data_IF_760331966831
#
_entry.id   IF_760331966831
#
_cell.length_a   1.000
_cell.length_b   1.000
_cell.length_c   1.000
_cell.angle_alpha   90.00
_cell.angle_beta   90.00
_cell.angle_gamma   90.00
#
_symmetry.space_group_name_H-M   'P 1'
#
loop_
_entity.id
_entity.type
_entity.pdbx_description
1 polymer ?
#
# COMPACT_ATOMS: atom_id res chain seq x y z
N UNK A 1 -20.20 -56.10 5.32
CA UNK A 1 -20.94 -54.63 5.70
C UNK A 1 -22.34 -55.55 4.42
N UNK A 2 -22.21 -56.44 3.46
CA UNK A 2 -23.77 -56.92 3.05
C UNK A 2 -24.23 -57.73 3.98
N UNK A 3 -23.60 -58.27 4.98
CA UNK A 3 -24.60 -59.04 6.42
C UNK A 3 -25.66 -58.10 6.73
N UNK A 4 -25.58 -56.95 7.42
CA UNK A 4 -26.61 -56.28 7.56
C UNK A 4 -27.85 -55.82 6.58
N UNK A 5 -27.29 -55.37 5.62
CA UNK A 5 -28.08 -55.23 4.76
C UNK A 5 -29.24 -56.80 4.37
N UNK A 6 -28.55 -57.93 4.40
CA UNK A 6 -29.59 -59.12 4.18
C UNK A 6 -30.16 -59.47 5.43
N UNK A 7 -29.52 -58.75 6.89
CA UNK A 7 -30.34 -59.70 8.15
C UNK A 7 -31.51 -58.22 8.69
N UNK A 8 -31.33 -56.98 7.73
CA UNK A 8 -32.49 -56.47 7.76
C UNK A 8 -33.75 -56.93 6.78
N UNK A 9 -33.06 -57.16 5.48
CA UNK A 9 -33.54 -57.59 3.98
C UNK A 9 -34.62 -59.33 5.03
N UNK A 10 -33.97 -60.15 5.78
CA UNK A 10 -34.36 -61.40 6.57
C UNK A 10 -35.44 -60.67 7.75
N UNK A 11 -35.01 -59.68 8.10
CA UNK A 11 -36.12 -58.97 9.41
C UNK A 11 -37.37 -58.72 8.92
N UNK A 12 -37.21 -58.31 7.75
CA UNK A 12 -38.26 -57.65 6.60
C UNK A 12 -39.14 -58.17 6.04
N UNK A 13 -38.20 -59.47 5.56
CA UNK A 13 -38.92 -60.53 4.46
C UNK A 13 -40.24 -61.69 5.23
N UNK A 14 -40.16 -61.05 6.26
CA UNK A 14 -40.75 -62.09 8.05
C UNK A 14 -42.27 -61.49 8.11
N UNK A 15 -42.27 -60.18 7.36
CA UNK A 15 -43.41 -59.27 7.23
C UNK A 15 -43.90 -59.35 5.79
N UNK A 16 -45.78 -59.73 5.65
CA UNK A 16 -46.27 -60.06 4.50
C UNK A 16 -46.00 -59.11 3.64
N UNK A 17 -45.15 -58.07 3.40
CA UNK A 17 -44.64 -57.34 2.20
C UNK A 17 -44.05 -57.88 1.50
N UNK A 18 -44.23 -57.73 -0.25
CA UNK A 18 -44.22 -58.72 -1.77
C UNK A 18 -43.55 -57.16 -2.35
N UNK A 19 -43.00 -57.13 -3.30
CA UNK A 19 -42.67 -56.49 -3.99
C UNK A 19 -41.94 -55.02 -4.17
N UNK A 20 -42.39 -53.63 -4.64
CA UNK A 20 -41.87 -52.81 -4.25
C UNK A 20 -42.02 -52.20 -3.23
N UNK A 21 -42.42 -52.44 -2.51
CA UNK A 21 -42.90 -51.53 -0.84
C UNK A 21 -41.98 -52.78 -0.40
N UNK A 22 -41.27 -53.66 -0.58
CA UNK A 22 -40.34 -54.11 0.46
C UNK A 22 -39.17 -53.47 0.00
N UNK A 23 -38.84 -52.94 -1.11
CA UNK A 23 -37.55 -51.92 -0.79
C UNK A 23 -37.43 -50.81 -1.16
N UNK A 24 -38.61 -50.05 -0.98
CA UNK A 24 -38.79 -48.86 -0.17
C UNK A 24 -38.32 -48.77 1.24
N UNK A 25 -39.58 -50.02 2.24
CA UNK A 25 -39.61 -49.67 3.17
C UNK A 25 -37.51 -50.23 3.66
N UNK A 26 -37.08 -50.93 3.12
CA UNK A 26 -35.42 -51.50 3.43
C UNK A 26 -34.53 -50.20 3.46
N UNK A 27 -34.98 -49.85 2.53
CA UNK A 27 -34.50 -48.21 2.12
C UNK A 27 -34.57 -47.56 2.90
N UNK A 28 -35.67 -46.88 3.63
CA UNK A 28 -36.25 -46.73 4.85
C UNK A 28 -35.47 -46.87 6.00
N UNK A 29 -35.49 -48.25 6.31
CA UNK A 29 -35.30 -48.39 7.44
C UNK A 29 -32.98 -48.43 7.31
N UNK A 30 -32.68 -48.56 6.52
CA UNK A 30 -31.33 -48.43 6.02
C UNK A 30 -31.14 -46.54 6.39
N UNK A 31 -31.89 -45.69 6.12
CA UNK A 31 -31.56 -44.15 6.29
C UNK A 31 -31.76 -44.06 7.62
N UNK A 32 -32.61 -44.85 8.40
CA UNK A 32 -33.08 -44.49 9.58
C UNK A 32 -32.23 -45.17 10.13
N UNK A 33 -31.47 -46.19 10.18
CA UNK A 33 -31.13 -47.02 11.33
C UNK A 33 -29.02 -45.52 11.29
N UNK A 34 -28.95 -45.21 9.74
CA UNK A 34 -27.84 -44.55 9.66
C UNK A 34 -28.05 -43.27 10.03
N UNK A 35 -29.15 -42.52 10.13
CA UNK A 35 -29.52 -41.40 11.11
C UNK A 35 -29.72 -41.37 12.24
N UNK A 36 -29.87 -42.75 13.11
CA UNK A 36 -29.65 -42.69 14.21
C UNK A 36 -28.40 -42.98 14.81
N UNK A 37 -27.33 -43.78 13.92
CA UNK A 37 -26.06 -43.93 14.40
C UNK A 37 -25.28 -42.24 13.99
N UNK A 38 -25.60 -41.62 13.28
CA UNK A 38 -24.83 -40.62 13.19
C UNK A 38 -25.50 -39.31 14.28
N UNK A 39 -26.61 -39.23 14.74
CA UNK A 39 -27.29 -38.88 16.01
C UNK A 39 -26.36 -39.27 17.36
N UNK A 40 -26.18 -40.43 17.45
CA UNK A 40 -25.65 -41.16 18.64
C UNK A 40 -23.72 -40.72 18.37
N UNK A 41 -23.86 -40.41 17.68
CA UNK A 41 -21.76 -40.27 17.35
C UNK A 41 -22.17 -38.64 17.72
N UNK A 42 -22.92 -37.91 17.01
CA UNK A 42 -22.72 -36.42 17.55
C UNK A 42 -23.01 -35.81 18.69
N UNK A 43 -24.16 -37.05 19.31
CA UNK A 43 -24.54 -36.54 20.79
C UNK A 43 -22.96 -37.28 21.75
N UNK A 44 -22.20 -38.13 21.28
CA UNK A 44 -21.23 -38.82 22.15
C UNK A 44 -20.21 -37.57 21.71
N UNK A 45 -19.70 -36.99 20.36
CA UNK A 45 -18.78 -35.75 20.47
C UNK A 45 -18.81 -34.00 21.21
N UNK A 46 -20.94 -34.23 21.44
CA UNK A 46 -20.87 -32.91 22.09
C UNK A 46 -20.90 -33.55 23.59
N UNK A 47 -22.03 -34.21 24.18
CA UNK A 47 -21.96 -34.54 25.69
C UNK A 47 -20.41 -34.95 26.29
N UNK A 48 -19.83 -35.47 25.32
CA UNK A 48 -18.51 -36.49 26.09
C UNK A 48 -17.39 -35.66 25.38
N UNK A 49 -16.89 -36.02 24.42
CA UNK A 49 -15.95 -35.36 23.56
C UNK A 49 -15.80 -34.05 23.93
N UNK A 50 -16.92 -33.12 23.71
CA UNK A 50 -16.26 -31.91 24.15
C UNK A 50 -15.98 -31.33 25.38
N UNK A 51 -16.54 -31.97 26.06
CA UNK A 51 -16.48 -31.46 27.71
C UNK A 51 -14.94 -31.79 28.16
N UNK A 52 -15.14 -33.01 28.15
CA UNK A 52 -13.47 -33.59 28.50
C UNK A 52 -12.08 -32.88 27.94
N UNK A 53 -12.70 -32.28 26.42
CA UNK A 53 -11.46 -31.43 25.92
C UNK A 53 -11.29 -30.29 26.52
N UNK A 54 -12.48 -29.67 26.52
CA UNK A 54 -12.44 -28.09 27.21
C UNK A 54 -11.51 -28.71 28.48
N UNK A 55 -11.78 -29.38 29.70
CA UNK A 55 -11.28 -29.65 30.65
C UNK A 55 -10.29 -30.31 30.82
N UNK A 56 -9.65 -30.30 29.53
CA UNK A 56 -8.41 -31.18 30.06
C UNK A 56 -7.23 -29.52 29.12
N UNK A 57 -8.06 -28.53 28.31
CA UNK A 57 -7.28 -27.31 28.07
C UNK A 57 -7.34 -26.52 29.09
N UNK A 58 -8.37 -26.51 29.83
CA UNK A 58 -8.40 -25.57 31.05
C UNK A 58 -7.36 -26.08 32.14
N UNK A 59 -6.38 -27.20 32.06
CA UNK A 59 -5.42 -28.03 32.71
C UNK A 59 -4.11 -27.54 32.28
N UNK A 60 -3.76 -26.72 30.75
CA UNK A 60 -2.66 -26.50 30.49
C UNK A 60 -2.33 -24.69 30.46
N UNK A 61 -1.23 -24.32 30.33
CA UNK A 61 -1.15 -22.98 30.76
C UNK A 61 -0.90 -22.59 29.47
N UNK A 62 -1.16 -23.14 28.19
CA UNK A 62 -1.38 -22.82 27.25
C UNK A 62 -1.86 -21.85 26.18
N UNK A 63 -1.58 -20.74 26.18
CA UNK A 63 -2.47 -19.80 25.49
C UNK A 63 -3.20 -20.20 24.44
N UNK A 64 -2.49 -20.95 23.02
CA UNK A 64 -2.94 -21.68 22.08
C UNK A 64 -4.16 -22.55 22.48
N UNK A 65 -4.09 -23.17 23.32
CA UNK A 65 -4.85 -24.54 23.21
C UNK A 65 -6.43 -23.39 23.76
N UNK A 66 -6.67 -22.37 24.05
CA UNK A 66 -8.30 -22.02 24.99
C UNK A 66 -8.23 -21.29 22.99
N UNK A 67 -8.00 -21.11 21.84
CA UNK A 67 -8.56 -21.07 20.81
C UNK A 67 -8.58 -21.59 19.78
N UNK A 68 -7.30 -23.05 20.14
CA UNK A 68 -7.94 -24.38 19.41
C UNK A 68 -9.32 -25.23 19.66
N UNK A 69 -9.31 -25.05 20.36
CA UNK A 69 -10.35 -25.83 21.99
C UNK A 69 -11.15 -25.16 22.16
N UNK A 70 -11.59 -23.98 21.49
CA UNK A 70 -12.26 -22.75 21.87
C UNK A 70 -14.34 -23.63 21.94
N UNK A 71 -15.24 -23.78 22.60
CA UNK A 71 -16.10 -24.55 22.44
C UNK A 71 -17.14 -24.33 21.55
N UNK A 72 -17.10 -22.58 20.84
CA UNK A 72 -17.74 -22.82 19.35
C UNK A 72 -16.76 -24.12 18.44
N UNK A 73 -15.24 -23.71 18.15
CA UNK A 73 -14.31 -24.76 17.09
C UNK A 73 -15.07 -26.07 17.32
N UNK A 74 -15.05 -26.43 18.69
CA UNK A 74 -15.45 -27.80 18.93
C UNK A 74 -17.07 -28.63 18.75
N UNK A 75 -17.66 -27.42 18.92
CA UNK A 75 -19.07 -27.65 18.58
C UNK A 75 -19.11 -28.03 16.82
N UNK A 76 -18.64 -26.88 16.27
CA UNK A 76 -18.66 -27.05 14.52
C UNK A 76 -17.68 -28.20 14.34
N UNK A 77 -17.13 -28.90 15.08
CA UNK A 77 -15.77 -30.09 14.62
C UNK A 77 -16.77 -31.46 14.96
N UNK A 78 -17.55 -31.11 15.79
CA UNK A 78 -18.51 -32.35 16.10
C UNK A 78 -19.73 -32.49 14.98
N UNK A 79 -19.93 -31.77 13.74
CA UNK A 79 -20.73 -31.89 12.97
C UNK A 79 -19.87 -32.62 11.94
N UNK A 80 -18.57 -32.28 11.43
CA UNK A 80 -17.65 -33.13 10.68
C UNK A 80 -17.62 -35.04 11.23
N UNK A 81 -17.46 -35.12 12.08
CA UNK A 81 -17.39 -36.67 12.73
C UNK A 81 -18.37 -37.64 12.53
N UNK A 82 -19.69 -37.13 12.25
CA UNK A 82 -20.60 -37.58 11.88
C UNK A 82 -21.20 -37.47 10.65
N UNK A 83 -21.19 -36.98 9.65
CA UNK A 83 -20.77 -36.50 8.71
C UNK A 83 -20.03 -37.81 7.82
N UNK A 84 -18.60 -37.37 7.99
CA UNK A 84 -17.54 -38.61 7.56
C UNK A 84 -18.25 -39.86 7.77
N UNK A 85 -18.53 -40.49 8.77
CA UNK A 85 -19.48 -41.42 9.28
C UNK A 85 -20.38 -42.04 8.14
N UNK A 86 -21.63 -41.44 8.01
CA UNK A 86 -22.22 -41.37 6.88
C UNK A 86 -21.85 -41.42 5.51
N UNK A 87 -21.05 -40.69 5.23
CA UNK A 87 -20.57 -40.72 4.07
C UNK A 87 -19.54 -42.26 3.36
N UNK A 88 -18.94 -43.00 4.26
CA UNK A 88 -18.42 -43.80 4.91
C UNK A 88 -19.48 -44.85 4.33
N UNK A 89 -20.45 -44.98 5.30
CA UNK A 89 -20.82 -46.50 5.67
C UNK A 89 -22.14 -46.49 4.91
N UNK A 90 -22.84 -45.00 4.28
CA UNK A 90 -24.23 -45.21 3.85
C UNK A 90 -24.23 -45.96 1.95
N UNK A 91 -23.28 -44.89 1.64
CA UNK A 91 -23.27 -45.37 -0.59
C UNK A 91 -22.74 -46.79 -0.46
N UNK A 92 -22.03 -47.72 0.54
CA UNK A 92 -21.86 -49.09 0.46
C UNK A 92 -23.34 -50.38 0.88
N UNK A 93 -23.86 -49.33 1.45
CA UNK A 93 -25.39 -50.12 1.74
C UNK A 93 -26.23 -49.73 0.53
N UNK A 94 -26.17 -48.85 0.08
CA UNK A 94 -27.22 -48.64 -1.30
C UNK A 94 -26.77 -49.40 -2.55
N UNK A 95 -25.61 -50.16 -2.73
CA UNK A 95 -25.64 -51.02 -3.98
C UNK A 95 -26.29 -51.35 -4.79
N UNK A 96 -27.15 -51.89 -4.71
CA UNK A 96 -28.51 -52.38 -5.10
C UNK A 96 -29.37 -51.51 -5.78
N UNK A 97 -28.84 -49.57 -5.36
CA UNK A 97 -30.13 -48.50 -6.09
C UNK A 97 -28.78 -47.83 -6.54
N UNK A 98 -28.11 -47.96 -7.33
CA UNK A 98 -27.00 -47.34 -8.44
C UNK A 98 -27.37 -45.32 -8.37
N UNK A 99 -28.31 -45.36 -8.40
CA UNK A 99 -28.98 -43.89 -8.88
C UNK A 99 -28.63 -42.92 -7.45
N UNK A 100 -29.17 -44.27 -6.20
CA UNK A 100 -29.69 -43.38 -5.08
C UNK A 100 -28.01 -43.03 -4.16
N UNK A 101 -27.68 -44.23 -4.48
CA UNK A 101 -26.09 -44.20 -4.05
C UNK A 101 -25.56 -43.13 -4.34
N UNK A 102 -25.33 -42.71 -5.87
CA UNK A 102 -24.43 -41.35 -6.33
C UNK A 102 -25.23 -40.09 -5.78
N UNK A 103 -26.41 -40.30 -5.83
CA UNK A 103 -27.15 -39.06 -5.14
C UNK A 103 -26.92 -38.65 -3.67
N UNK A 104 -26.84 -39.61 -2.71
CA UNK A 104 -26.45 -39.66 -1.35
C UNK A 104 -25.32 -38.94 -1.31
N UNK A 105 -24.29 -40.37 -1.59
CA UNK A 105 -22.74 -39.98 -1.90
C UNK A 105 -22.45 -38.61 -2.35
N UNK A 106 -23.37 -37.95 -3.48
CA UNK A 106 -22.60 -36.36 -3.61
C UNK A 106 -23.56 -35.40 -1.89
N UNK A 107 -24.70 -35.60 -2.28
CA UNK A 107 -25.81 -35.10 -0.91
C UNK A 107 -24.11 -35.11 0.45
N UNK A 108 -24.04 -36.24 1.24
CA UNK A 108 -23.00 -36.23 2.01
C UNK A 108 -21.81 -35.63 1.89
N UNK A 109 -21.51 -35.41 0.40
CA UNK A 109 -19.77 -35.18 0.39
C UNK A 109 -19.87 -33.13 0.55
N UNK A 110 -21.14 -33.13 0.00
CA UNK A 110 -21.44 -31.24 0.11
C UNK A 110 -21.92 -31.25 1.27
N UNK A 111 -22.57 -32.02 2.28
CA UNK A 111 -22.56 -31.83 3.69
C UNK A 111 -21.10 -31.86 4.52
N UNK A 112 -20.08 -32.55 4.22
CA UNK A 112 -18.56 -32.65 4.60
C UNK A 112 -18.20 -31.24 4.11
N UNK A 113 -18.57 -30.72 2.79
CA UNK A 113 -17.78 -29.73 2.68
C UNK A 113 -18.65 -28.41 3.43
N UNK A 114 -19.67 -28.27 3.50
CA UNK A 114 -20.03 -27.15 4.38
C UNK A 114 -19.69 -27.13 5.76
N UNK A 115 -19.98 -28.11 6.55
CA UNK A 115 -19.33 -28.75 7.90
C UNK A 115 -17.68 -28.41 8.25
N UNK A 116 -16.97 -28.38 6.88
CA UNK A 116 -15.45 -28.34 7.38
C UNK A 116 -15.51 -26.91 6.91
N UNK A 117 -16.00 -26.51 6.11
CA UNK A 117 -16.15 -24.83 5.75
C UNK A 117 -16.41 -24.08 6.72
N UNK A 118 -17.64 -24.35 7.54
CA UNK A 118 -17.91 -24.00 9.28
C UNK A 118 -16.96 -23.87 10.01
N UNK A 119 -16.39 -25.01 10.33
CA UNK A 119 -15.57 -25.52 11.45
C UNK A 119 -14.19 -24.32 11.24
N UNK A 120 -13.85 -24.36 9.41
CA UNK A 120 -12.51 -23.00 9.40
C UNK A 120 -12.94 -22.17 10.00
N UNK A 121 -14.44 -21.21 9.09
CA UNK A 121 -15.00 -19.87 9.40
C UNK A 121 -14.88 -20.13 10.93
N UNK A 122 -15.57 -21.02 11.94
CA UNK A 122 -15.57 -20.82 12.94
C UNK A 122 -13.79 -21.01 13.74
N UNK A 123 -13.50 -21.35 13.00
CA UNK A 123 -11.95 -21.32 13.98
C UNK A 123 -10.93 -19.89 13.28
N UNK A 124 -11.20 -19.52 12.34
CA UNK A 124 -10.77 -17.96 11.89
C UNK A 124 -11.37 -17.13 13.07
N UNK A 125 -12.86 -17.66 13.40
CA UNK A 125 -13.06 -16.50 14.33
C UNK A 125 -12.93 -16.61 15.09
N UNK A 126 -12.17 -17.58 16.18
CA UNK A 126 -11.97 -17.42 17.40
C UNK A 126 -10.98 -17.35 17.67
N UNK A 127 -9.84 -16.72 16.73
CA UNK A 127 -8.68 -15.42 16.86
C UNK A 127 -9.26 -13.89 17.00
N UNK A 128 -10.69 -13.83 16.99
CA UNK A 128 -11.10 -12.69 17.07
C UNK A 128 -11.47 -12.45 18.36
N UNK A 129 -11.23 -13.36 19.57
CA UNK A 129 -11.42 -13.17 20.76
C UNK A 129 -9.81 -12.65 21.64
N UNK A 130 -9.16 -13.00 20.98
CA UNK A 130 -7.87 -12.01 21.42
C UNK A 130 -7.60 -10.83 21.64
N UNK A 131 -8.74 -10.19 21.22
CA UNK A 131 -9.18 -8.76 21.47
C UNK A 131 -10.28 -8.54 22.55
N UNK A 132 -10.11 -8.47 23.16
CA UNK A 132 -11.16 -8.55 24.42
C UNK A 132 -10.75 -7.12 25.09
N UNK A 133 -10.18 -6.22 25.17
CA UNK A 133 -9.76 -5.00 25.58
C UNK A 133 -10.22 -3.77 24.59
N UNK A 134 -12.02 -3.41 24.63
CA UNK A 134 -12.62 -2.99 23.77
C UNK A 134 -12.01 -1.18 24.08
N UNK A 135 -11.49 -0.90 24.67
CA UNK A 135 -11.22 0.97 25.05
C UNK A 135 -9.81 1.17 23.68
N UNK A 136 -9.11 0.50 23.21
CA UNK A 136 -7.61 0.53 22.74
C UNK A 136 -7.53 -0.01 21.50
N UNK A 137 -7.93 -0.25 20.55
CA UNK A 137 -7.59 -0.73 19.10
C UNK A 137 -6.53 -0.75 18.70
N UNK A 138 -5.18 -1.13 18.92
CA UNK A 138 -3.89 -0.92 17.82
C UNK A 138 -4.47 -0.88 16.35
N UNK A 139 -3.60 -0.19 15.72
CA UNK A 139 -3.72 -0.26 14.01
C UNK A 139 -2.93 -1.76 13.96
N UNK A 140 -2.25 -2.51 14.34
CA UNK A 140 -2.35 -3.51 13.71
C UNK A 140 -3.12 -4.76 13.88
N UNK A 141 -4.35 -4.80 15.21
CA UNK A 141 -5.76 -5.36 15.69
C UNK A 141 -6.08 -5.19 14.71
N UNK A 142 -6.78 -4.36 14.03
CA UNK A 142 -7.70 -3.34 13.03
C UNK A 142 -6.57 -3.91 11.42
N UNK A 143 -5.67 -4.43 11.47
CA UNK A 143 -5.18 -5.01 10.10
C UNK A 143 -5.49 -6.48 10.72
N UNK A 144 -5.24 -7.42 11.42
CA UNK A 144 -5.52 -8.66 11.44
C UNK A 144 -6.63 -9.34 11.94
N UNK A 145 -7.99 -8.45 12.56
CA UNK A 145 -9.55 -8.46 12.23
C UNK A 145 -9.65 -8.11 10.27
N UNK A 146 -9.20 -7.56 9.93
CA UNK A 146 -9.37 -7.23 8.12
C UNK A 146 -8.84 -8.29 7.39
N UNK A 147 -7.81 -9.08 8.07
CA UNK A 147 -6.91 -10.07 7.63
C UNK A 147 -8.13 -11.60 7.40
N UNK A 148 -8.78 -11.53 8.62
CA UNK A 148 -9.38 -13.04 8.84
C UNK A 148 -10.39 -12.76 8.37
N UNK A 149 -11.31 -11.44 8.07
CA UNK A 149 -11.86 -11.27 7.05
C UNK A 149 -11.69 -11.61 5.76
N UNK A 150 -10.67 -11.25 5.17
CA UNK A 150 -10.11 -11.88 4.03
C UNK A 150 -9.95 -13.65 3.38
N UNK A 151 -9.62 -13.84 5.02
CA UNK A 151 -9.68 -15.38 4.77
C UNK A 151 -10.40 -16.30 4.99
N UNK A 152 -11.77 -15.63 5.57
CA UNK A 152 -13.21 -16.12 5.50
C UNK A 152 -13.77 -15.77 3.70
N UNK A 153 -13.52 -15.37 3.35
CA UNK A 153 -13.52 -15.33 1.93
C UNK A 153 -13.59 -16.33 1.67
N UNK A 154 -11.84 -16.53 1.10
CA UNK A 154 -11.16 -17.25 0.40
C UNK A 154 -11.49 -18.71 0.58
N UNK A 155 -12.06 -18.70 1.84
CA UNK A 155 -12.57 -20.76 2.32
C UNK A 155 -13.92 -20.81 2.16
N UNK A 156 -14.95 -19.64 2.40
CA UNK A 156 -16.13 -19.82 1.31
C UNK A 156 -16.21 -19.55 -0.39
N UNK A 157 -15.41 -18.86 -0.99
CA UNK A 157 -15.27 -19.20 -2.33
C UNK A 157 -14.79 -20.69 -2.67
N UNK A 158 -13.59 -20.87 -1.84
CA UNK A 158 -13.30 -22.91 -2.39
C UNK A 158 -14.28 -23.74 -2.09
N UNK A 159 -14.82 -23.30 -1.04
CA UNK A 159 -15.93 -24.55 -0.66
C UNK A 159 -16.76 -24.61 -1.35
N UNK A 160 -17.58 -23.15 -2.19
CA UNK A 160 -18.48 -23.03 -3.15
C UNK A 160 -17.49 -24.06 -4.13
N UNK A 161 -16.34 -23.99 -4.70
CA UNK A 161 -15.65 -24.36 -6.00
C UNK A 161 -15.91 -25.94 -5.74
N UNK A 162 -15.84 -26.54 -4.61
CA UNK A 162 -15.57 -27.94 -4.18
C UNK A 162 -17.20 -28.11 -4.39
N UNK A 163 -17.89 -27.87 -3.99
CA UNK A 163 -19.29 -28.21 -4.35
C UNK A 163 -19.99 -27.96 -5.64
N UNK A 164 -19.66 -27.07 -6.06
CA UNK A 164 -19.92 -27.17 -7.51
C UNK A 164 -19.17 -28.17 -8.37
N UNK A 165 -18.11 -28.58 -8.06
CA UNK A 165 -17.72 -29.74 -8.90
C UNK A 165 -18.27 -30.99 -8.39
N UNK A 166 -18.76 -31.33 -7.02
CA UNK A 166 -19.16 -32.89 -6.85
C UNK A 166 -20.22 -32.83 -7.63
N UNK A 167 -20.96 -31.32 -7.88
CA UNK A 167 -22.40 -31.44 -8.32
C UNK A 167 -22.64 -31.73 -9.67
N UNK A 168 -21.24 -31.01 -10.51
CA UNK A 168 -21.33 -31.56 -11.65
C UNK A 168 -20.03 -32.55 -12.34
N UNK A 169 -19.99 -33.62 -11.23
CA UNK A 169 -18.72 -34.87 -11.38
C UNK A 169 -17.38 -33.84 -12.24
N UNK A 170 -16.77 -33.33 -11.78
CA UNK A 170 -15.68 -32.74 -12.22
C UNK A 170 -14.68 -32.47 -11.09
N UNK A 171 -13.49 -32.49 -11.21
CA UNK A 171 -12.49 -32.22 -10.17
C UNK A 171 -12.57 -30.37 -9.72
N UNK A 172 -12.29 -30.40 -8.07
CA UNK A 172 -12.52 -29.24 -8.12
C UNK A 172 -11.01 -28.75 -8.33
N UNK A 173 -9.72 -29.31 -8.71
CA UNK A 173 -8.26 -28.62 -9.23
C UNK A 173 -8.79 -28.01 -10.52
N UNK A 174 -9.94 -29.14 -11.50
CA UNK A 174 -9.79 -28.98 -12.92
C UNK A 174 -10.45 -27.15 -13.41
N UNK A 175 -11.40 -27.18 -11.78
CA UNK A 175 -12.13 -25.72 -12.04
C UNK A 175 -11.24 -24.44 -11.43
N UNK A 176 -10.64 -24.71 -10.62
CA UNK A 176 -9.70 -24.03 -9.86
C UNK A 176 -8.52 -23.37 -11.10
N UNK A 177 -7.68 -24.66 -12.06
CA UNK A 177 -6.97 -24.38 -12.88
C UNK A 177 -7.79 -23.67 -14.33
N UNK A 178 -9.09 -23.71 -14.55
CA UNK A 178 -9.69 -22.64 -15.67
C UNK A 178 -10.03 -21.78 -14.94
N UNK A 179 -10.51 -21.22 -13.74
CA UNK A 179 -11.07 -19.96 -13.43
C UNK A 179 -9.60 -19.41 -12.96
N UNK A 180 -7.93 -20.09 -12.99
CA UNK A 180 -6.66 -19.14 -12.79
C UNK A 180 -6.64 -18.45 -14.00
N UNK A 181 -6.28 -20.05 -15.03
CA UNK A 181 -6.58 -19.29 -16.13
C UNK A 181 -6.85 -18.38 -16.85
N UNK A 182 -8.35 -18.01 -16.59
CA UNK A 182 -9.62 -16.94 -17.03
C UNK A 182 -9.05 -15.87 -16.23
N UNK A 183 -8.53 -15.97 -15.35
CA UNK A 183 -8.21 -14.79 -14.64
C UNK A 183 -7.38 -14.46 -14.74
N UNK A 184 -6.09 -15.00 -15.06
CA UNK A 184 -4.86 -14.39 -15.57
C UNK A 184 -4.89 -13.86 -16.89
N UNK A 185 -5.69 -13.79 -17.52
CA UNK A 185 -5.67 -13.22 -18.73
C UNK A 185 -6.93 -12.10 -18.70
N UNK A 186 -8.20 -12.17 -18.12
CA UNK A 186 -8.76 -10.89 -17.25
C UNK A 186 -8.05 -10.11 -16.76
N UNK A 187 -6.93 -10.39 -15.93
CA UNK A 187 -5.83 -9.75 -15.10
C UNK A 187 -4.70 -8.40 -15.94
N UNK A 188 -4.70 -9.42 -16.91
CA UNK A 188 -3.39 -8.96 -18.10
C UNK A 188 -4.20 -7.78 -18.51
N UNK A 189 -5.37 -7.83 -18.92
CA UNK A 189 -6.06 -7.17 -19.91
C UNK A 189 -6.76 -5.94 -18.86
N UNK A 190 -6.94 -5.86 -17.83
CA UNK A 190 -6.93 -4.45 -17.22
C UNK A 190 -6.08 -4.07 -16.06
N UNK A 191 -4.86 -4.99 -16.24
CA UNK A 191 -3.62 -4.26 -15.61
C UNK A 191 -3.00 -2.79 -15.61
N UNK A 192 -3.45 -2.54 -16.89
CA UNK A 192 -3.07 -0.76 -16.69
C UNK A 192 -3.75 0.14 -16.22
N UNK A 193 -5.62 -0.71 -15.90
CA UNK A 193 -6.87 0.31 -15.66
C UNK A 193 -6.64 0.01 -14.29
N UNK A 194 -6.02 -1.07 -13.58
CA UNK A 194 -5.96 -0.93 -12.27
C UNK A 194 -5.34 -0.13 -11.51
N UNK A 195 -4.23 -0.12 -11.98
CA UNK A 195 -3.00 0.32 -11.67
C UNK A 195 -2.94 1.62 -12.24
N UNK A 196 -4.04 2.32 -12.85
CA UNK A 196 -4.02 3.75 -13.07
C UNK A 196 -5.02 3.78 -11.71
N UNK A 197 -6.24 3.29 -11.57
CA UNK A 197 -7.26 4.20 -10.67
C UNK A 197 -6.73 4.18 -9.76
N UNK A 198 -5.62 2.75 -9.38
CA UNK A 198 -4.62 2.56 -7.55
C UNK A 198 -4.05 3.74 -7.50
N UNK A 199 -3.68 4.35 -8.84
CA UNK A 199 -2.28 5.26 -8.74
C UNK A 199 -3.32 6.77 -8.34
N UNK A 200 -4.52 6.93 -9.06
CA UNK A 200 -5.16 8.38 -8.80
C UNK A 200 -6.36 8.32 -7.46
N UNK A 201 -5.99 7.46 -7.01
CA UNK A 201 -6.46 7.09 -5.67
C UNK A 201 -5.51 7.41 -4.58
N UNK A 202 -4.42 7.28 -4.72
CA UNK A 202 -2.70 7.05 -3.90
C UNK A 202 -2.38 8.89 -4.21
N UNK A 203 -2.87 9.25 -5.21
CA UNK A 203 -2.24 10.64 -5.12
C UNK A 203 -3.50 11.41 -4.80
N UNK A 204 -4.86 11.72 -4.25
CA UNK A 204 -5.46 12.42 -3.50
C UNK A 204 -5.63 12.06 -2.29
N UNK A 205 -5.45 10.51 -2.15
CA UNK A 205 -5.51 10.15 -0.74
C UNK A 205 -4.38 10.64 0.13
N UNK A 206 -3.37 10.86 -0.04
CA UNK A 206 -1.71 11.20 0.16
C UNK A 206 -1.99 12.95 -0.51
N UNK A 207 -2.45 13.54 -0.72
CA UNK A 207 -2.28 14.83 -1.11
C UNK A 207 -1.55 15.18 -1.69
N UNK A 208 -0.26 14.00 -3.10
CA UNK A 208 0.74 14.56 -3.41
C UNK A 208 0.77 15.32 -4.28
N UNK A 209 -0.70 15.99 -5.32
CA UNK A 209 -1.07 16.75 -5.96
C UNK A 209 -2.61 17.25 -6.03
N UNK A 210 -2.70 18.42 -5.85
CA UNK A 210 -3.93 18.79 -5.87
C UNK A 210 -3.95 20.06 -7.01
N UNK A 211 -5.59 20.04 -7.40
CA UNK A 211 -6.09 20.68 -8.42
C UNK A 211 -5.36 22.59 -8.20
N UNK A 212 -4.85 23.13 -9.18
CA UNK A 212 -4.30 24.72 -8.70
C UNK A 212 -2.38 24.37 -8.40
N UNK A 213 -2.00 23.15 -8.00
CA UNK A 213 -0.95 23.16 -7.93
C UNK A 213 0.01 23.19 -8.85
N UNK A 214 1.22 23.95 -8.84
CA UNK A 214 2.83 23.81 -10.03
C UNK A 214 3.18 23.02 -9.79
N UNK A 215 3.15 22.18 -10.91
CA UNK A 215 3.97 20.67 -11.06
C UNK A 215 5.16 20.34 -12.05
N UNK A 216 6.10 20.23 -11.69
CA UNK A 216 6.91 19.92 -12.92
C UNK A 216 7.47 18.45 -13.14
N UNK A 217 6.94 17.85 -13.86
CA UNK A 217 7.46 16.22 -14.14
C UNK A 217 8.11 16.38 -15.94
N UNK A 218 9.98 16.51 -15.70
CA UNK A 218 10.31 16.96 -16.90
C UNK A 218 10.70 15.90 -18.05
N UNK A 219 10.57 14.32 -17.57
CA UNK A 219 10.44 13.24 -18.27
C UNK A 219 9.27 13.23 -19.35
N UNK A 220 8.16 14.06 -18.50
CA UNK A 220 6.95 14.32 -19.49
C UNK A 220 6.45 15.53 -20.35
N UNK A 221 7.51 16.50 -20.29
CA UNK A 221 7.09 17.82 -20.57
C UNK A 221 6.38 18.71 -19.53
N UNK A 222 5.71 18.42 -18.81
CA UNK A 222 4.95 19.22 -17.99
C UNK A 222 5.66 19.86 -16.93
N UNK A 223 5.07 21.65 -17.11
CA UNK A 223 5.53 22.36 -16.18
C UNK A 223 4.62 23.15 -16.09
N UNK A 224 3.71 23.33 -15.54
CA UNK A 224 2.63 24.28 -15.20
C UNK A 224 2.03 23.72 -14.07
N UNK A 225 0.69 24.55 -14.16
CA UNK A 225 -0.98 24.22 -13.32
C UNK A 225 -1.50 23.25 -13.75
N UNK A 226 -1.54 22.23 -12.12
CA UNK A 226 -2.94 21.30 -12.55
C UNK A 226 -4.12 21.86 -12.94
N UNK A 227 -5.00 21.87 -13.89
CA UNK A 227 -5.97 22.43 -14.04
C UNK A 227 -7.06 21.34 -14.04
N UNK A 228 -6.94 20.30 -13.76
CA UNK A 228 -8.24 19.19 -13.99
C UNK A 228 -7.65 17.83 -13.41
N UNK A 229 -8.05 17.10 -12.36
CA UNK A 229 -7.87 16.00 -11.99
C UNK A 229 -9.07 14.63 -11.94
N UNK A 230 -8.62 13.64 -12.51
CA UNK A 230 -9.68 12.38 -12.51
C UNK A 230 -8.41 11.51 -11.68
N UNK A 231 -9.53 9.94 -11.86
CA UNK A 231 -8.44 9.10 -11.58
C UNK A 231 -7.91 8.12 -12.27
N UNK A 232 -8.20 8.89 -13.51
CA UNK A 232 -7.33 8.24 -14.67
C UNK A 232 -6.33 9.24 -15.41
N UNK A 233 -6.32 10.87 -15.25
CA UNK A 233 -5.87 11.88 -15.85
C UNK A 233 -5.62 12.82 -14.64
N UNK A 234 -4.24 13.30 -15.23
CA UNK A 234 -4.00 14.43 -14.54
C UNK A 234 -3.49 15.70 -15.67
N UNK A 235 -4.59 17.01 -15.91
CA UNK A 235 -4.03 17.92 -16.95
C UNK A 235 -3.47 19.22 -16.53
N UNK A 236 -2.09 19.20 -16.78
CA UNK A 236 -1.20 20.23 -16.15
C UNK A 236 -0.92 21.11 -17.55
N UNK A 237 -2.10 22.46 -17.41
CA UNK A 237 -1.77 24.28 -17.92
C UNK A 237 0.10 24.26 -18.13
N UNK A 238 0.85 24.19 -18.82
CA UNK A 238 2.22 24.65 -19.38
C UNK A 238 1.96 26.26 -19.04
N UNK A 239 3.19 26.87 -19.11
CA UNK A 239 3.38 28.01 -18.23
C UNK A 239 3.70 28.69 -20.52
N UNK A 240 3.64 28.02 -21.35
CA UNK A 240 3.58 28.26 -22.73
C UNK A 240 1.79 28.02 -23.73
N UNK A 241 0.88 27.64 -22.28
CA UNK A 241 -0.16 27.47 -22.54
C UNK A 241 -0.62 26.04 -23.20
N UNK A 242 0.12 25.15 -23.80
CA UNK A 242 -0.15 24.25 -23.74
C UNK A 242 -0.68 22.99 -22.62
N UNK A 243 -1.48 22.12 -23.34
CA UNK A 243 -1.98 21.19 -21.77
C UNK A 243 -1.42 19.69 -22.22
N UNK A 244 -0.96 19.58 -21.06
CA UNK A 244 -0.19 18.14 -21.12
C UNK A 244 -0.93 17.22 -20.07
N UNK A 245 -1.30 15.55 -20.47
CA UNK A 245 -2.52 14.70 -19.49
C UNK A 245 -1.33 14.33 -19.48
N UNK A 246 -1.02 14.20 -18.02
CA UNK A 246 -0.49 12.59 -16.85
C UNK A 246 -1.37 11.55 -16.81
N UNK A 247 -1.07 10.30 -16.87
CA UNK A 247 -1.54 9.56 -16.22
C UNK A 247 -1.02 9.36 -14.83
N UNK A 248 -2.14 9.69 -13.84
CA UNK A 248 -1.47 9.06 -12.49
C UNK A 248 -0.46 8.05 -11.80
N UNK A 249 -0.06 7.18 -12.80
CA UNK A 249 0.30 6.47 -12.66
C UNK A 249 2.21 6.38 -12.74
N UNK A 250 2.20 7.81 -13.67
CA UNK A 250 3.50 7.57 -14.06
C UNK A 250 4.13 8.90 -13.08
N UNK A 251 3.09 10.00 -12.61
CA UNK A 251 3.76 10.44 -10.91
C UNK A 251 3.75 9.71 -9.85
N UNK A 252 3.34 8.18 -9.40
CA UNK A 252 4.06 7.48 -8.98
C UNK A 252 4.57 6.86 -8.85
N UNK A 253 4.88 6.45 -10.19
CA UNK A 253 6.15 5.31 -10.52
C UNK A 253 7.54 6.28 -10.55
N UNK A 254 7.19 7.45 -11.25
CA UNK A 254 8.59 8.51 -11.65
C UNK A 254 8.52 9.65 -10.56
N UNK A 255 9.63 10.73 -10.06
CA UNK A 255 9.50 11.49 -9.15
C UNK A 255 9.16 13.08 -10.37
N UNK A 256 8.29 13.91 -9.45
CA UNK A 256 7.72 14.95 -9.72
C UNK A 256 8.20 15.92 -8.57
N UNK A 257 8.53 16.70 -9.02
CA UNK A 257 8.34 18.48 -8.34
C UNK A 257 7.36 18.94 -8.02
N UNK A 258 6.40 19.18 -6.87
CA UNK A 258 5.40 19.65 -6.44
C UNK A 258 6.03 20.95 -5.86
N UNK A 259 5.50 22.14 -6.67
CA UNK A 259 6.14 23.85 -6.53
C UNK A 259 5.17 24.28 -4.64
N UNK A 260 4.01 23.83 -4.59
CA UNK A 260 3.43 23.95 -3.22
C UNK A 260 4.23 23.94 -2.74
N UNK A 261 4.67 23.41 -1.71
CA UNK A 261 5.97 24.10 -0.71
C UNK A 261 6.42 24.96 -0.40
N UNK A 262 7.28 25.42 -1.88
CA UNK A 262 7.67 26.47 -2.47
C UNK A 262 6.86 28.06 -2.00
N UNK A 263 5.68 27.80 -2.62
CA UNK A 263 4.21 29.02 -2.29
C UNK A 263 3.82 28.90 -1.02
N UNK A 264 4.02 27.62 0.01
CA UNK A 264 3.51 28.04 1.11
C UNK A 264 4.58 28.43 2.29
N UNK A 265 6.01 28.20 1.87
CA UNK A 265 7.42 28.45 2.33
C UNK A 265 7.26 30.17 2.14
N UNK A 266 8.46 30.36 2.59
CA UNK A 266 8.91 32.31 3.18
C UNK A 266 9.20 33.03 2.73
N UNK A 267 9.82 31.87 1.28
CA UNK A 267 10.39 32.85 0.32
C UNK A 267 11.09 31.70 -0.74
N UNK A 268 10.62 32.40 -1.84
CA UNK A 268 11.84 31.63 -3.29
C UNK A 268 13.45 31.81 -3.22
N UNK A 269 13.89 30.45 -3.28
CA UNK A 269 15.55 29.92 -3.22
C UNK A 269 15.87 31.17 -4.48
N UNK A 270 17.19 31.46 -4.34
CA UNK A 270 17.69 31.86 -5.54
C UNK A 270 19.17 31.15 -5.76
N UNK A 271 19.55 30.77 -6.59
CA UNK A 271 21.46 30.10 -6.21
C UNK A 271 21.73 30.78 -7.41
N UNK A 272 22.62 31.69 -7.48
CA UNK A 272 23.75 31.76 -8.94
C UNK A 272 24.25 31.99 -8.73
N UNK A 273 25.55 31.92 -9.76
CA UNK A 273 26.74 31.56 -9.68
C UNK A 273 27.41 32.77 -10.65
N UNK A 274 28.57 33.78 -9.96
CA UNK A 274 29.62 34.77 -10.65
C UNK A 274 30.77 33.35 -10.80
N UNK A 275 31.28 33.94 -11.97
CA UNK A 275 33.08 33.52 -12.23
C UNK A 275 33.50 34.48 -12.05
N UNK A 276 34.29 34.20 -11.27
CA UNK A 276 35.54 35.69 -11.37
C UNK A 276 37.05 34.66 -11.76
N UNK A 277 37.61 35.84 -12.64
CA UNK A 277 39.06 35.59 -12.72
C UNK A 277 39.98 35.27 -11.95
N UNK A 278 40.48 34.12 -11.87
CA UNK A 278 42.09 34.03 -10.83
C UNK A 278 42.67 35.02 -11.44
N UNK A 279 43.45 35.30 -12.03
CA UNK A 279 44.52 36.65 -12.07
C UNK A 279 43.85 37.76 -11.62
N UNK A 280 43.04 38.28 -11.18
CA UNK A 280 42.36 39.35 -10.28
C UNK A 280 42.29 39.13 -8.73
N UNK A 281 42.77 37.53 -8.17
CA UNK A 281 42.72 37.13 -7.22
C UNK A 281 43.75 37.41 -6.50
N UNK A 282 44.02 38.29 -5.20
CA UNK A 282 45.42 38.44 -4.60
C UNK A 282 44.54 39.37 -3.24
N UNK A 283 45.98 39.42 -2.59
CA UNK A 283 46.05 40.23 -1.13
C UNK A 283 45.70 41.98 -2.23
N UNK A 284 44.71 42.15 -0.77
CA UNK A 284 44.02 43.32 -1.25
C UNK A 284 45.18 44.38 -0.86
N UNK A 285 46.09 45.30 -1.82
CA UNK A 285 46.76 46.14 -1.64
C UNK A 285 46.12 48.17 -0.93
N UNK A 286 46.95 48.35 -0.45
CA UNK A 286 46.63 49.59 0.71
C UNK A 286 46.07 50.77 0.00
N UNK A 287 46.03 50.71 -1.27
CA UNK A 287 44.99 51.40 -2.39
C UNK A 287 43.73 51.47 -2.28
N UNK A 288 43.67 49.68 -2.89
CA UNK A 288 42.37 49.31 -2.67
C UNK A 288 41.54 49.30 -1.53
N UNK A 289 41.68 49.05 -0.49
CA UNK A 289 41.55 48.91 1.27
C UNK A 289 41.11 50.69 1.36
N UNK A 290 41.74 51.82 1.13
CA UNK A 290 41.37 52.85 1.46
C UNK A 290 40.01 53.54 0.19
N UNK A 291 40.24 53.20 -0.81
CA UNK A 291 38.91 53.29 -1.91
C UNK A 291 37.88 52.50 -1.41
N UNK A 292 37.94 51.33 -0.83
CA UNK A 292 36.61 50.51 0.05
C UNK A 292 36.42 51.82 1.13
N UNK A 293 36.97 52.13 1.95
CA UNK A 293 36.88 53.34 3.00
C UNK A 293 36.09 54.33 2.30
N UNK A 294 36.64 54.93 1.50
CA UNK A 294 36.39 56.36 1.20
C UNK A 294 34.98 56.05 0.48
N UNK A 295 34.71 55.34 -0.40
CA UNK A 295 33.50 54.70 -0.63
C UNK A 295 32.24 53.92 -0.31
N UNK A 296 32.89 53.93 1.30
CA UNK A 296 31.64 53.62 2.19
C UNK A 296 31.26 51.96 2.21
N UNK A 297 32.60 51.26 1.22
CA UNK A 297 31.71 50.00 1.12
C UNK A 297 32.44 48.53 2.22
N UNK A 298 33.34 49.49 3.04
CA UNK A 298 34.22 48.63 4.02
C UNK A 298 34.46 49.75 5.07
N UNK A 299 34.39 49.02 6.76
CA UNK A 299 34.96 49.68 7.67
C UNK A 299 36.13 49.78 8.07
N UNK A 300 37.00 50.45 8.57
CA UNK A 300 38.42 50.51 8.60
C UNK A 300 38.79 49.04 9.22
N UNK A 301 38.01 48.49 10.39
CA UNK A 301 38.50 47.58 11.50
C UNK A 301 38.15 46.24 10.51
N UNK A 302 37.37 45.68 9.30
CA UNK A 302 37.33 44.95 8.81
C UNK A 302 38.18 44.53 7.55
N UNK A 303 39.05 45.67 7.78
CA UNK A 303 40.69 45.30 6.72
C UNK A 303 41.48 45.21 7.43
N UNK A 304 42.09 43.89 7.68
CA UNK A 304 43.27 43.44 8.22
C UNK A 304 44.36 43.20 7.38
N UNK A 305 45.59 43.22 7.83
CA UNK A 305 46.84 43.98 6.54
C UNK A 305 47.18 42.79 5.71
N UNK A 306 46.82 41.42 5.66
CA UNK A 306 46.79 40.49 4.93
C UNK A 306 45.78 40.13 4.06
N UNK A 307 44.55 40.52 3.80
CA UNK A 307 43.24 39.83 3.57
C UNK A 307 43.17 39.88 1.87
N UNK A 308 42.42 39.06 1.19
CA UNK A 308 42.66 38.32 -0.39
C UNK A 308 40.87 39.32 -0.25
N UNK A 309 40.83 40.23 -1.45
CA UNK A 309 39.99 41.03 -1.79
C UNK A 309 38.67 40.41 -2.67
N UNK A 310 38.58 39.15 -2.62
CA UNK A 310 37.82 38.13 -2.65
C UNK A 310 37.09 37.77 -1.64
N UNK A 311 37.81 37.61 -0.12
CA UNK A 311 37.07 37.60 0.86
C UNK A 311 36.49 39.17 1.43
N UNK A 312 37.37 39.98 1.30
CA UNK A 312 36.31 41.45 1.37
C UNK A 312 35.11 41.37 0.18
N UNK A 313 35.16 40.80 -0.90
CA UNK A 313 34.00 40.73 -1.90
C UNK A 313 32.96 40.69 -1.47
N UNK A 314 33.19 38.94 -0.73
CA UNK A 314 32.31 37.84 -0.41
C UNK A 314 31.30 38.24 1.05
N UNK A 315 32.33 39.16 1.95
CA UNK A 315 31.76 39.47 3.03
C UNK A 315 30.76 40.79 2.44
N UNK A 316 31.21 41.53 1.66
CA UNK A 316 30.54 42.98 1.22
C UNK A 316 29.40 42.48 0.85
N UNK A 317 29.14 41.39 0.15
CA UNK A 317 27.81 41.08 -0.24
C UNK A 317 26.72 40.43 0.35
N UNK A 318 27.29 39.56 1.27
CA UNK A 318 26.45 38.63 2.33
C UNK A 318 26.24 39.91 3.37
N UNK A 319 26.81 40.84 3.45
CA UNK A 319 26.19 41.85 4.57
C UNK A 319 25.23 42.84 3.70
N UNK A 320 25.57 42.91 2.20
CA UNK A 320 24.19 43.44 1.31
C UNK A 320 23.08 43.33 1.20
N UNK A 321 23.21 41.31 0.81
CA UNK A 321 21.91 40.67 0.97
C UNK A 321 21.31 40.94 2.24
N UNK A 322 21.87 40.76 3.46
CA UNK A 322 21.68 40.65 4.83
C UNK A 322 20.12 42.06 5.10
N UNK A 323 21.19 43.05 4.37
CA UNK A 323 20.40 44.51 4.56
C UNK A 323 19.52 44.75 3.39
N UNK A 324 19.20 43.75 2.32
CA UNK A 324 18.10 44.03 1.71
C UNK A 324 16.75 43.54 2.08
N UNK A 325 15.79 44.49 1.63
CA UNK A 325 14.03 44.49 1.87
C UNK A 325 13.36 43.00 1.26
N UNK A 326 14.00 42.97 0.39
CA UNK A 326 13.48 41.65 -0.42
C UNK A 326 14.10 40.39 -0.15
N UNK A 327 15.27 40.47 0.39
CA UNK A 327 15.65 38.93 0.89
C UNK A 327 15.13 38.79 2.33
N UNK A 328 14.53 37.66 2.25
CA UNK A 328 14.07 36.53 3.95
C UNK A 328 15.69 36.11 4.40
N UNK A 329 16.20 37.12 5.64
CA UNK A 329 17.25 36.81 6.25
C UNK A 329 16.76 35.79 7.67
N UNK A 330 15.29 35.69 7.74
CA UNK A 330 15.31 34.37 8.72
C UNK A 330 15.18 33.10 7.86
N UNK A 331 15.81 33.04 6.70
CA UNK A 331 16.23 31.82 6.05
C UNK A 331 17.70 32.09 5.62
N UNK A 332 18.15 30.76 5.57
CA UNK A 332 19.76 30.89 5.09
C UNK A 332 20.01 31.44 3.82
N UNK A 333 21.16 32.60 4.09
CA UNK A 333 21.70 33.11 3.24
C UNK A 333 22.82 32.87 3.35
N UNK A 334 24.24 32.72 1.80
CA UNK A 334 25.16 32.92 2.25
C UNK A 334 26.38 32.98 0.61
N UNK A 335 27.48 33.76 0.87
CA UNK A 335 28.17 33.61 0.01
C UNK A 335 28.82 32.83 -0.20
N UNK A 336 29.18 31.90 -0.96
CA UNK A 336 30.05 30.97 -0.55
C UNK A 336 31.09 30.35 -2.23
N UNK A 337 32.48 30.33 -1.91
CA UNK A 337 33.32 29.84 -3.11
C UNK A 337 32.79 28.10 -3.45
N UNK A 338 32.88 27.61 -4.39
CA UNK A 338 33.14 26.12 -5.29
C UNK A 338 33.84 26.04 -5.75
N UNK A 339 34.59 24.98 -6.09
CA UNK A 339 35.44 24.23 -6.83
C UNK A 339 35.74 25.31 -8.04
N UNK A 340 36.97 25.30 -8.05
CA UNK A 340 37.49 26.09 -9.40
C UNK A 340 37.10 24.86 -10.68
N UNK A 341 36.96 25.85 -11.57
CA UNK A 341 36.51 25.43 -13.00
C UNK A 341 37.44 26.25 -13.99
N UNK A 342 37.46 25.33 -15.58
CA UNK A 342 38.25 26.42 -16.37
C UNK A 342 37.57 27.16 -16.81
N UNK A 343 36.66 27.65 -16.63
CA UNK A 343 36.06 29.40 -16.51
C UNK A 343 36.21 30.29 -14.89
N UNK A 344 37.00 29.80 -14.88
CA UNK A 344 36.97 30.75 -13.41
C UNK A 344 36.55 30.33 -11.73
N UNK A 345 37.04 30.92 -10.85
CA UNK A 345 36.38 30.64 -9.41
C UNK A 345 35.06 31.05 -9.30
N UNK A 346 33.91 30.25 -9.41
CA UNK A 346 32.82 30.14 -9.53
C UNK A 346 32.60 30.50 -7.75
N UNK A 347 31.81 31.73 -7.70
CA UNK A 347 31.13 32.20 -5.94
C UNK A 347 29.40 32.49 -5.95
N UNK A 348 29.22 31.23 -5.57
CA UNK A 348 28.13 31.03 -5.13
C UNK A 348 27.19 31.82 -4.46
N UNK A 349 25.83 32.73 -4.89
CA UNK A 349 24.88 33.72 -3.80
C UNK A 349 23.80 32.80 -3.84
N UNK A 350 23.68 32.69 -2.57
CA UNK A 350 22.19 31.82 -2.40
C UNK A 350 21.38 32.81 -1.19
N UNK A 351 20.46 32.82 -1.48
CA UNK A 351 19.48 33.38 -0.61
C UNK A 351 18.26 33.00 -0.67
N UNK A 352 17.27 33.52 -0.38
CA UNK A 352 15.10 33.55 -0.65
C UNK A 352 14.90 34.93 -0.71
N UNK A 353 14.17 35.33 -1.74
CA UNK A 353 13.56 36.78 -1.61
C UNK A 353 12.24 35.92 -1.47
N UNK A 354 11.45 36.87 -0.35
CA UNK A 354 10.03 37.15 -0.13
C UNK A 354 8.95 36.96 -0.93
N UNK A 355 8.89 37.81 -1.43
CA UNK A 355 8.39 37.63 -3.06
C UNK A 355 8.32 36.43 -3.77
N UNK A 356 7.22 35.86 -4.08
CA UNK A 356 7.16 34.44 -4.88
C UNK A 356 6.48 34.68 -6.36
N UNK A 357 5.82 35.65 -6.23
CA UNK A 357 4.81 35.95 -7.57
C UNK A 357 6.16 35.91 -8.62
N UNK A 358 6.33 35.29 -9.64
CA UNK A 358 7.14 34.85 -10.89
C UNK A 358 7.67 36.31 -11.64
N UNK A 359 7.07 37.04 -11.72
CA UNK A 359 7.45 38.60 -12.34
C UNK A 359 8.22 39.44 -11.59
N UNK A 360 7.57 39.59 -10.23
CA UNK A 360 8.12 39.97 -9.13
C UNK A 360 9.90 39.74 -8.48
N UNK A 361 9.30 38.20 -8.85
CA UNK A 361 10.61 37.58 -7.83
C UNK A 361 11.95 37.65 -9.26
N UNK A 362 11.81 37.77 -10.46
CA UNK A 362 12.69 37.57 -11.68
C UNK A 362 13.18 39.33 -11.66
N UNK A 363 12.41 40.20 -11.49
CA UNK A 363 12.65 41.44 -11.34
C UNK A 363 14.01 41.66 -10.38
N UNK A 364 13.17 41.72 -9.31
CA UNK A 364 14.04 41.85 -7.95
C UNK A 364 15.69 40.45 -8.07
N UNK A 365 15.42 39.62 -8.30
CA UNK A 365 16.44 38.83 -8.75
C UNK A 365 17.79 39.50 -9.68
N UNK A 366 17.04 40.02 -10.79
CA UNK A 366 17.78 40.88 -11.66
C UNK A 366 18.45 42.03 -11.14
N UNK A 367 17.86 42.82 -10.56
CA UNK A 367 18.10 43.94 -9.88
C UNK A 367 19.57 44.07 -8.57
N UNK A 368 19.05 42.48 -7.97
CA UNK A 368 20.31 42.00 -6.79
C UNK A 368 21.77 41.80 -7.78
N UNK A 369 21.14 41.04 -8.51
CA UNK A 369 22.39 40.29 -9.67
C UNK A 369 23.61 41.07 -9.98
N UNK A 370 22.55 42.55 -10.68
CA UNK A 370 23.12 43.49 -11.27
C UNK A 370 23.80 44.54 -10.37
N UNK A 371 23.74 44.63 -9.01
CA UNK A 371 24.21 45.29 -8.32
C UNK A 371 25.08 44.00 -7.88
N UNK A 372 25.31 42.70 -7.62
CA UNK A 372 26.76 42.57 -7.40
C UNK A 372 27.14 42.60 -8.46
N UNK A 373 27.31 42.45 -9.85
CA UNK A 373 28.30 42.51 -10.84
C UNK A 373 28.69 43.82 -10.29
N UNK A 374 27.83 44.98 -10.51
CA UNK A 374 28.55 46.83 -10.59
C UNK A 374 29.66 46.56 -9.13
N UNK A 375 29.55 45.67 -8.18
CA UNK A 375 30.26 45.90 -6.65
C UNK A 375 31.93 45.05 -7.56
N UNK A 376 31.48 43.83 -8.17
CA UNK A 376 33.34 43.55 -8.33
C UNK A 376 34.28 43.97 -8.53
N UNK A 377 34.05 44.96 -9.62
CA UNK A 377 35.34 45.16 -10.28
C UNK A 377 35.85 46.50 -8.58
N UNK A 378 35.04 47.03 -8.30
CA UNK A 378 35.12 47.90 -6.95
C UNK A 378 36.29 47.52 -6.04
N UNK A 379 36.23 45.64 -5.88
CA UNK A 379 36.90 45.03 -5.37
C UNK A 379 38.27 44.30 -5.91
N UNK A 380 38.69 45.11 -6.90
CA UNK A 380 39.18 44.70 -7.92
C UNK A 380 38.97 43.41 -8.63
N UNK A 381 38.33 42.73 -8.77
CA UNK A 381 37.92 41.50 -9.20
C UNK A 381 37.34 41.79 -10.89
N UNK A 382 37.23 41.10 -11.63
CA UNK A 382 37.20 40.71 -12.88
C UNK A 382 36.18 39.43 -12.69
N UNK A 383 35.32 39.56 -13.35
CA UNK A 383 34.42 38.67 -13.94
C UNK A 383 34.85 38.14 -15.37
N UNK A 384 34.49 36.64 -14.86
CA UNK A 384 35.72 35.85 -15.95
C UNK A 384 34.37 35.64 -17.00
N UNK A 385 35.29 35.93 -18.65
CA UNK A 385 34.39 36.47 -20.02
C UNK A 385 34.85 35.99 -21.28
N UNK A 386 34.32 34.66 -21.45
CA UNK A 386 35.32 33.74 -22.86
C UNK A 386 35.95 34.99 -23.73
N UNK A 387 36.56 35.44 -24.05
CA UNK A 387 36.91 35.95 -25.34
C UNK A 387 36.73 34.75 -26.34
#
# INVERSE_FOLDING_TARGET
MNEITKYIEQLLASTTLTGGWLSFVTLFALFAVTALMAWLVYMLCVKVVTPLLVRITNRTEVIWDDYLLNPKVLHSACHVVPAIMVWQMLPPLLEAHPVTQKLVAKATAIYITIAVMRLVITFIGSFKLFDSDQNHRTAAQQYFHSFCGVLKIVVLFLGVIVIVAIVIDRSPLTLLAGLGATSAVLMLVFKDSITGLVAGIRLTSNDMVRKGDWITVEKLGANGVVEDMTLSTVKVRNFDNTIVTVPPQKLIEDSFQNWQGMQQSDGRRVTRMIYIDFHTIGIAHDNLKQRLVERKLMKKEQLKSNVVNLTLFRNYIERWIEHNKEVNTNLTFMVRQLQPTNTGLPIEVYFFLKNKEWKTYEHNLAEIMESIYAFAPEFGLKIYQRE
#
